data_IF_868984139151
#
_entry.id   IF_868984139151
#
_cell.length_a   1.000
_cell.length_b   1.000
_cell.length_c   1.000
_cell.angle_alpha   90.00
_cell.angle_beta   90.00
_cell.angle_gamma   90.00
#
_symmetry.space_group_name_H-M   'P 1'
#
loop_
_entity.id
_entity.type
_entity.pdbx_description
1 polymer ?
#
# COMPACT_ATOMS: atom_id res chain seq x y z
N UNK A 1 -66.80 45.48 -33.13
CA UNK A 1 -65.95 44.27 -32.97
C UNK A 1 -65.42 44.05 -33.69
N UNK A 2 -65.56 43.72 -35.10
CA UNK A 2 -64.17 43.35 -35.76
C UNK A 2 -62.74 44.11 -35.97
N UNK A 3 -63.38 45.14 -36.15
CA UNK A 3 -61.93 46.24 -36.38
C UNK A 3 -61.21 46.25 -35.26
N UNK A 4 -61.57 46.34 -33.73
CA UNK A 4 -60.79 46.35 -32.50
C UNK A 4 -59.68 44.78 -32.44
N UNK A 5 -60.41 43.62 -33.27
CA UNK A 5 -59.82 42.04 -32.75
C UNK A 5 -58.80 42.74 -34.00
N UNK A 6 -58.38 42.95 -35.28
CA UNK A 6 -58.15 43.14 -36.09
C UNK A 6 -56.62 44.10 -35.75
N UNK A 7 -56.79 45.21 -34.80
CA UNK A 7 -56.06 46.54 -34.12
C UNK A 7 -55.17 45.41 -33.58
N UNK A 8 -56.21 44.96 -32.40
CA UNK A 8 -54.82 43.98 -31.40
C UNK A 8 -53.93 42.75 -31.93
N UNK A 9 -55.04 41.84 -32.84
CA UNK A 9 -54.06 40.99 -34.01
C UNK A 9 -52.50 41.61 -34.41
N UNK A 10 -53.04 42.63 -35.23
CA UNK A 10 -51.92 43.46 -35.72
C UNK A 10 -50.70 43.62 -34.41
N UNK A 11 -51.21 44.70 -33.73
CA UNK A 11 -50.56 45.15 -32.13
C UNK A 11 -49.67 43.90 -31.86
N UNK A 12 -50.06 42.82 -31.74
CA UNK A 12 -49.62 41.61 -30.88
C UNK A 12 -48.36 41.12 -32.25
N UNK A 13 -48.67 41.01 -33.51
CA UNK A 13 -47.84 40.67 -33.97
C UNK A 13 -46.60 41.28 -34.47
N UNK A 14 -46.78 43.15 -34.32
CA UNK A 14 -46.22 43.92 -34.40
C UNK A 14 -44.89 43.57 -32.99
N UNK A 15 -45.61 43.20 -32.26
CA UNK A 15 -44.85 43.22 -30.41
C UNK A 15 -44.18 41.58 -29.95
N UNK A 16 -44.63 40.86 -31.33
CA UNK A 16 -43.89 39.50 -31.57
C UNK A 16 -42.84 39.40 -32.21
N UNK A 17 -42.59 40.21 -33.37
CA UNK A 17 -41.50 40.96 -34.43
C UNK A 17 -40.94 41.42 -34.24
N UNK A 18 -40.95 42.73 -33.02
CA UNK A 18 -40.10 43.21 -32.08
C UNK A 18 -39.11 42.37 -31.30
N UNK A 19 -39.91 41.32 -30.74
CA UNK A 19 -39.01 40.66 -29.46
C UNK A 19 -38.62 39.20 -30.24
N UNK A 20 -39.20 38.87 -31.53
CA UNK A 20 -37.97 38.42 -32.07
C UNK A 20 -36.75 38.85 -32.57
N UNK A 21 -36.92 40.47 -33.64
CA UNK A 21 -35.89 41.39 -33.96
C UNK A 21 -34.12 41.37 -32.93
N UNK A 22 -35.15 41.37 -31.83
CA UNK A 22 -34.66 42.06 -30.13
C UNK A 22 -33.58 40.15 -30.00
N UNK A 23 -34.08 39.31 -29.91
CA UNK A 23 -33.76 37.70 -29.76
C UNK A 23 -32.76 37.67 -30.76
N UNK A 24 -32.55 38.86 -31.89
CA UNK A 24 -31.18 37.89 -33.20
C UNK A 24 -30.42 38.92 -32.69
N UNK A 25 -29.45 39.49 -31.52
CA UNK A 25 -27.98 39.46 -30.82
C UNK A 25 -27.23 38.57 -31.85
N UNK A 26 -26.27 38.63 -32.83
CA UNK A 26 -25.35 37.62 -33.13
C UNK A 26 -24.88 37.91 -31.79
N UNK A 27 -24.12 36.96 -31.30
CA UNK A 27 -22.64 37.09 -30.25
C UNK A 27 -21.52 37.20 -30.86
N UNK A 28 -20.69 38.30 -30.42
CA UNK A 28 -19.61 38.63 -30.85
C UNK A 28 -18.69 37.79 -30.94
N UNK A 29 -18.33 36.74 -31.66
CA UNK A 29 -17.47 36.10 -31.57
C UNK A 29 -15.53 36.73 -31.49
N UNK A 30 -16.07 38.28 -31.88
CA UNK A 30 -14.73 38.88 -31.88
C UNK A 30 -14.10 39.42 -30.46
N UNK A 31 -14.63 38.63 -29.26
CA UNK A 31 -13.83 39.19 -27.92
C UNK A 31 -12.42 37.70 -27.98
N UNK A 32 -11.65 38.96 -28.04
CA UNK A 32 -10.50 38.08 -28.06
C UNK A 32 -10.70 37.14 -26.34
N UNK A 33 -10.77 35.98 -27.02
CA UNK A 33 -10.19 34.86 -25.35
C UNK A 33 -9.73 35.37 -24.50
N UNK A 34 -10.12 35.38 -23.07
CA UNK A 34 -9.15 36.10 -22.27
C UNK A 34 -7.95 34.80 -22.37
N UNK A 35 -6.53 35.51 -21.82
CA UNK A 35 -5.70 34.71 -21.96
C UNK A 35 -6.10 33.16 -20.69
N UNK A 36 -5.79 32.27 -21.37
CA UNK A 36 -6.34 30.90 -20.67
C UNK A 36 -5.31 30.99 -19.50
N UNK A 37 -6.08 31.64 -18.24
CA UNK A 37 -5.51 31.38 -17.28
C UNK A 37 -5.25 30.32 -16.29
N UNK A 38 -3.99 29.81 -16.66
CA UNK A 38 -3.36 28.62 -16.36
C UNK A 38 -2.99 29.14 -14.93
N UNK A 39 -4.48 28.63 -13.84
CA UNK A 39 -3.47 28.51 -12.59
C UNK A 39 -2.36 27.71 -12.32
N UNK A 40 -1.74 26.48 -12.87
CA UNK A 40 -1.14 25.69 -12.41
C UNK A 40 -0.11 26.00 -13.98
N UNK A 41 1.30 26.56 -13.57
CA UNK A 41 2.46 26.93 -14.57
C UNK A 41 2.61 25.93 -15.46
N UNK A 42 3.59 26.25 -16.19
CA UNK A 42 4.31 24.99 -17.88
C UNK A 42 4.87 23.84 -16.71
N UNK A 43 4.55 22.54 -17.35
CA UNK A 43 4.72 21.25 -17.00
C UNK A 43 3.85 20.55 -15.81
N UNK A 44 2.90 20.88 -15.62
CA UNK A 44 2.37 20.62 -14.35
C UNK A 44 1.75 19.09 -14.47
N UNK A 45 1.57 18.32 -15.30
CA UNK A 45 1.49 17.80 -15.79
C UNK A 45 2.57 16.57 -16.41
N UNK A 46 3.59 17.05 -16.30
CA UNK A 46 5.05 16.30 -16.99
C UNK A 46 5.93 15.61 -15.52
N UNK A 47 6.02 14.52 -15.26
CA UNK A 47 6.96 13.97 -14.15
C UNK A 47 8.29 14.59 -14.47
N UNK A 48 9.35 14.99 -15.54
CA UNK A 48 10.58 15.04 -15.91
C UNK A 48 10.33 17.09 -15.49
N UNK A 49 9.32 17.59 -15.09
CA UNK A 49 9.25 19.02 -14.90
C UNK A 49 9.66 19.32 -13.59
N UNK A 50 10.34 20.01 -13.18
CA UNK A 50 10.62 20.69 -11.81
C UNK A 50 9.54 21.37 -11.70
N UNK A 51 8.52 21.78 -11.95
CA UNK A 51 6.64 21.97 -11.75
C UNK A 51 5.64 20.77 -12.00
N UNK A 52 6.00 19.74 -11.71
CA UNK A 52 5.39 18.23 -11.79
C UNK A 52 4.61 18.60 -10.58
N UNK A 53 3.16 18.28 -10.22
CA UNK A 53 2.16 18.44 -9.82
C UNK A 53 2.18 17.11 -8.33
N UNK A 54 2.82 15.75 -8.49
CA UNK A 54 3.49 15.31 -7.65
C UNK A 54 5.04 15.43 -6.73
N UNK A 55 5.37 16.46 -7.07
CA UNK A 55 6.60 16.97 -6.49
C UNK A 55 6.07 18.25 -5.53
N UNK A 56 4.92 18.76 -6.16
CA UNK A 56 4.40 20.00 -5.11
C UNK A 56 3.37 19.57 -4.32
N UNK A 57 2.41 18.25 -4.67
CA UNK A 57 1.52 17.57 -3.99
C UNK A 57 2.38 16.85 -2.53
N UNK A 58 4.33 16.60 -2.93
CA UNK A 58 4.84 16.01 -1.87
C UNK A 58 5.12 17.17 -0.61
N UNK A 59 5.58 18.04 -1.31
CA UNK A 59 6.33 19.90 -0.88
C UNK A 59 4.74 20.58 0.26
N UNK A 60 3.88 19.80 -0.07
CA UNK A 60 2.32 20.33 0.20
C UNK A 60 1.96 18.89 1.18
N UNK A 61 2.86 18.32 1.90
CA UNK A 61 2.46 16.89 2.76
C UNK A 61 1.60 16.03 2.36
N UNK A 62 1.56 15.51 1.11
CA UNK A 62 0.39 15.17 0.54
C UNK A 62 -1.27 15.59 1.24
N UNK A 63 -1.35 16.40 1.28
CA UNK A 63 -2.90 17.25 1.36
C UNK A 63 -3.30 17.59 0.07
N UNK A 64 -4.29 16.85 -0.53
CA UNK A 64 -5.18 16.84 -1.45
C UNK A 64 -6.66 17.84 -1.02
N UNK A 65 -6.69 18.31 0.16
CA UNK A 65 -7.86 19.02 0.64
C UNK A 65 -8.16 20.25 -0.71
N UNK A 66 -7.39 20.82 -0.84
CA UNK A 66 -7.30 21.99 -1.28
C UNK A 66 -7.40 22.28 -2.69
N UNK A 67 -7.13 21.02 -3.24
CA UNK A 67 -6.83 20.45 -5.14
C UNK A 67 -9.07 20.16 -5.15
N UNK A 68 -9.59 20.09 -4.04
CA UNK A 68 -11.03 19.24 -4.36
C UNK A 68 -11.88 20.73 -4.11
N UNK A 69 -11.21 22.12 -4.27
CA UNK A 69 -11.94 23.26 -3.98
C UNK A 69 -11.97 23.50 -5.50
N UNK A 70 -11.24 23.22 -6.30
CA UNK A 70 -11.49 23.54 -7.68
C UNK A 70 -11.98 22.69 -8.56
N UNK A 71 -11.32 21.00 -8.39
CA UNK A 71 -11.41 19.94 -9.15
C UNK A 71 -12.36 19.00 -9.00
N UNK A 72 -13.16 19.37 -8.31
CA UNK A 72 -14.37 18.89 -7.27
C UNK A 72 -14.16 17.39 -5.97
N UNK A 73 -15.07 17.29 -5.02
CA UNK A 73 -14.57 16.84 -3.74
C UNK A 73 -14.26 15.37 -4.81
N UNK A 74 -15.34 14.65 -5.65
CA UNK A 74 -14.45 13.59 -6.49
C UNK A 74 -13.27 13.62 -7.25
N UNK A 75 -12.98 14.75 -8.14
CA UNK A 75 -11.79 14.97 -8.61
C UNK A 75 -11.88 14.57 -10.33
N UNK A 76 -13.57 14.69 -10.36
CA UNK A 76 -13.91 14.79 -11.79
C UNK A 76 -13.97 16.17 -12.54
N UNK A 77 -13.22 17.48 -12.47
CA UNK A 77 -13.35 18.21 -12.71
C UNK A 77 -13.76 19.70 -11.78
N UNK A 78 -14.74 19.83 -11.14
CA UNK A 78 -15.67 20.67 -10.13
C UNK A 78 -15.70 22.06 -11.66
N UNK A 79 -15.09 23.06 -10.54
CA UNK A 79 -15.47 24.25 -11.15
C UNK A 79 -14.00 24.70 -12.05
N UNK A 80 -12.92 23.68 -12.52
CA UNK A 80 -12.04 24.22 -13.07
C UNK A 80 -12.47 23.29 -14.17
N UNK A 81 -13.05 22.67 -14.45
CA UNK A 81 -13.74 21.68 -15.57
C UNK A 81 -12.34 19.97 -15.95
N UNK A 82 -11.03 20.21 -15.16
CA UNK A 82 -10.19 19.61 -15.08
C UNK A 82 -10.15 18.67 -14.67
N UNK A 83 -10.41 17.16 -15.03
CA UNK A 83 -10.22 16.38 -13.81
C UNK A 83 -8.81 15.43 -13.87
N UNK A 84 -8.48 15.10 -12.41
CA UNK A 84 -8.00 14.23 -12.56
C UNK A 84 -8.12 12.72 -12.79
N UNK A 85 -8.85 12.64 -12.55
CA UNK A 85 -9.62 11.08 -13.27
C UNK A 85 -8.73 10.77 -14.25
N UNK A 86 -8.63 11.46 -15.38
CA UNK A 86 -8.39 10.98 -16.97
C UNK A 86 -6.73 10.62 -17.00
N UNK A 87 -5.85 10.79 -16.04
CA UNK A 87 -4.77 10.05 -15.59
C UNK A 87 -5.01 9.32 -14.62
N UNK A 88 -5.20 9.64 -13.53
CA UNK A 88 -5.51 8.60 -11.76
C UNK A 88 -7.16 8.05 -12.09
N UNK A 89 -6.82 7.06 -13.05
CA UNK A 89 -8.22 6.29 -13.30
C UNK A 89 -8.76 5.26 -12.06
N UNK A 90 -7.81 5.13 -11.24
CA UNK A 90 -7.96 4.34 -10.54
C UNK A 90 -9.32 4.33 -9.22
N UNK A 91 -10.04 3.26 -8.94
CA UNK A 91 -10.77 3.63 -7.62
C UNK A 91 -10.16 4.73 -6.47
N UNK A 92 -10.83 5.86 -5.94
CA UNK A 92 -10.32 6.86 -5.38
C UNK A 92 -9.55 7.93 -5.84
N UNK A 93 -9.21 8.02 -7.51
CA UNK A 93 -8.62 8.79 -8.06
C UNK A 93 -6.86 9.34 -7.55
N UNK A 94 -6.73 10.16 -7.26
CA UNK A 94 -5.72 10.74 -6.63
C UNK A 94 -5.30 10.21 -5.34
N UNK A 95 -6.07 9.27 -4.49
CA UNK A 95 -6.15 8.84 -2.92
C UNK A 95 -6.08 7.61 -3.31
N UNK A 96 -5.80 6.94 -4.24
CA UNK A 96 -6.12 5.17 -4.58
C UNK A 96 -4.67 5.07 -4.06
N UNK A 97 -4.62 3.63 -2.91
CA UNK A 97 -3.43 3.22 -2.51
C UNK A 97 -2.12 2.98 -3.00
N UNK A 98 -2.46 2.42 -4.46
CA UNK A 98 -1.40 1.74 -5.58
C UNK A 98 -0.49 2.79 -6.09
N UNK A 99 -0.83 4.24 -5.85
CA UNK A 99 -0.30 5.74 -6.30
C UNK A 99 0.91 5.67 -5.26
N UNK A 100 0.63 5.37 -4.22
CA UNK A 100 1.57 5.30 -3.50
C UNK A 100 2.59 4.19 -2.63
N UNK A 101 1.94 3.03 -2.85
CA UNK A 101 1.77 2.16 -1.64
C UNK A 101 1.76 1.14 -2.74
N UNK A 102 2.41 0.91 -4.13
CA UNK A 102 2.35 -0.24 -4.82
C UNK A 102 3.10 0.17 -6.19
N UNK A 103 1.90 -0.69 -7.09
CA UNK A 103 1.87 -0.12 -8.75
C UNK A 103 0.62 -0.34 -9.24
N UNK A 104 0.78 -0.73 -10.67
CA UNK A 104 -0.41 -0.94 -10.78
C UNK A 104 -1.41 -2.73 -10.57
N UNK A 105 -0.60 -3.30 -10.05
CA UNK A 105 -0.70 -5.09 -9.90
C UNK A 105 -1.57 -5.04 -7.98
N UNK A 106 -0.59 -4.20 -7.54
CA UNK A 106 -1.01 -4.77 -6.06
C UNK A 106 -0.42 -3.20 -5.55
N UNK A 107 -1.41 -2.94 -3.85
CA UNK A 107 -1.06 -2.41 -2.98
C UNK A 107 -0.24 -2.56 -2.23
N UNK A 108 0.60 -3.04 -2.15
CA UNK A 108 2.12 -2.91 -1.35
C UNK A 108 3.51 -2.52 -2.36
N UNK A 109 3.98 -1.79 -1.29
CA UNK A 109 5.27 -1.32 -2.18
C UNK A 109 6.59 -1.93 -2.80
N UNK A 110 6.13 -2.34 -4.03
CA UNK A 110 7.57 -2.73 -4.90
C UNK A 110 8.75 -1.32 -4.83
N UNK A 111 8.08 0.02 -4.77
CA UNK A 111 8.83 1.05 -4.45
C UNK A 111 8.45 2.03 -3.54
N UNK A 112 9.61 2.68 -2.64
CA UNK A 112 9.44 3.53 -1.81
C UNK A 112 9.06 5.18 -2.77
N UNK A 113 8.76 6.22 -1.79
CA UNK A 113 8.01 7.02 -2.03
C UNK A 113 8.94 7.94 -2.90
N UNK A 114 10.25 7.75 -2.97
CA UNK A 114 11.40 8.32 -3.91
C UNK A 114 11.68 7.17 -4.99
N UNK A 115 10.72 7.09 -5.48
CA UNK A 115 10.87 5.76 -6.87
C UNK A 115 11.91 4.77 -6.73
N UNK A 116 12.45 4.58 -5.55
CA UNK A 116 13.79 3.31 -5.33
C UNK A 116 12.98 2.13 -5.00
N UNK A 117 13.85 0.71 -5.91
CA UNK A 117 12.70 0.05 -5.86
C UNK A 117 14.32 -1.08 -5.48
N UNK A 118 15.08 -1.36 -4.80
CA UNK A 118 16.10 -1.98 -4.09
C UNK A 118 15.48 -2.92 -2.83
N UNK A 119 15.74 -3.77 -2.57
CA UNK A 119 15.59 -4.41 -1.74
C UNK A 119 16.43 -4.32 -0.33
N UNK A 120 17.79 -3.38 -0.55
CA UNK A 120 18.31 -3.46 -0.05
C UNK A 120 18.00 -1.69 1.04
N UNK A 121 16.90 -0.98 0.16
CA UNK A 121 16.55 0.22 0.38
C UNK A 121 15.67 0.21 1.41
N UNK A 122 15.60 0.78 2.78
CA UNK A 122 14.71 0.83 4.08
C UNK A 122 13.20 0.68 3.32
N UNK A 123 13.24 1.45 2.44
CA UNK A 123 11.77 1.83 2.09
C UNK A 123 10.82 0.67 1.12
N UNK A 124 11.94 0.12 0.74
CA UNK A 124 11.26 -1.26 -0.24
C UNK A 124 11.45 -2.92 0.66
N UNK A 125 12.63 -2.67 0.98
CA UNK A 125 13.33 -3.95 2.31
C UNK A 125 13.01 -5.61 0.94
N UNK A 126 12.55 -6.21 2.02
CA UNK A 126 11.78 -7.48 1.59
C UNK A 126 10.32 -7.45 1.96
N UNK A 127 9.52 -6.61 1.76
CA UNK A 127 8.17 -6.13 1.84
C UNK A 127 7.78 -7.27 1.17
N UNK A 128 7.92 -7.70 -0.66
CA UNK A 128 7.50 -8.45 -1.17
C UNK A 128 7.64 -10.15 -0.78
N UNK A 129 8.69 -10.25 -0.25
CA UNK A 129 8.98 -11.89 0.81
C UNK A 129 7.90 -12.49 1.60
N UNK A 130 7.04 -10.82 2.53
CA UNK A 130 6.25 -11.33 3.43
C UNK A 130 4.87 -11.03 2.49
N UNK A 131 4.01 -10.38 2.06
CA UNK A 131 3.58 -10.22 0.96
C UNK A 131 3.25 -11.68 0.09
N UNK A 132 4.61 -12.33 -0.54
CA UNK A 132 4.47 -13.28 -1.50
C UNK A 132 5.26 -14.28 -0.57
N UNK A 133 4.91 -14.71 0.81
CA UNK A 133 5.82 -15.41 1.43
C UNK A 133 5.95 -17.10 0.51
N UNK A 134 7.26 -17.63 0.82
CA UNK A 134 7.73 -19.08 0.15
C UNK A 134 7.96 -19.94 1.41
N UNK A 135 7.74 -19.37 2.94
CA UNK A 135 7.70 -20.02 3.86
C UNK A 135 6.69 -20.37 4.84
N UNK A 136 5.71 -19.57 5.05
CA UNK A 136 4.16 -19.37 5.66
C UNK A 136 3.00 -18.74 4.83
N UNK A 137 2.38 -18.65 5.41
CA UNK A 137 0.94 -17.88 4.56
C UNK A 137 1.26 -16.49 4.55
N UNK A 138 0.93 -15.76 3.60
CA UNK A 138 1.05 -14.58 3.44
C UNK A 138 0.59 -13.69 4.40
N UNK A 139 1.51 -12.30 4.78
CA UNK A 139 1.25 -11.20 5.54
C UNK A 139 0.22 -10.59 5.42
N UNK A 140 -0.67 -9.92 5.98
CA UNK A 140 -1.60 -8.65 5.50
C UNK A 140 -0.55 -7.23 6.51
N UNK A 141 -0.89 -6.04 5.65
CA UNK A 141 -0.43 -4.88 6.57
C UNK A 141 -0.23 -4.82 8.12
N UNK A 142 -1.84 -5.52 8.29
CA UNK A 142 -1.55 -5.55 9.86
C UNK A 142 -1.30 -6.18 10.52
N UNK A 143 0.27 -6.88 10.10
CA UNK A 143 0.87 -7.91 10.59
C UNK A 143 1.90 -7.00 11.43
N UNK A 144 2.31 -6.04 10.72
CA UNK A 144 3.70 -5.22 10.49
C UNK A 144 3.13 -3.70 10.80
N UNK A 145 2.37 -3.09 10.65
CA UNK A 145 1.76 -1.24 10.53
C UNK A 145 0.46 -1.42 11.50
N UNK A 146 0.35 -0.50 11.61
CA UNK A 146 -1.15 -0.23 12.13
C UNK A 146 -2.13 -0.52 11.05
N UNK A 147 -3.68 -0.32 11.17
CA UNK A 147 -4.63 -0.84 10.50
C UNK A 147 -5.11 0.61 10.07
N UNK A 148 -5.01 1.00 9.21
CA UNK A 148 -5.88 2.69 8.90
C UNK A 148 -7.18 2.46 7.82
N UNK A 149 -8.04 3.61 8.03
CA UNK A 149 -9.37 3.24 7.70
C UNK A 149 -9.20 4.38 6.69
N UNK A 150 -8.88 4.03 5.50
CA UNK A 150 -8.40 5.06 4.50
C UNK A 150 -8.00 6.07 4.32
N UNK A 151 -7.09 7.15 3.34
CA UNK A 151 -6.41 8.30 2.87
C UNK A 151 -6.79 9.06 3.99
N UNK A 152 -7.97 9.43 4.51
CA UNK A 152 -7.85 10.63 5.19
C UNK A 152 -8.06 10.38 6.71
N UNK A 153 -7.70 8.72 7.10
CA UNK A 153 -7.24 8.77 8.58
C UNK A 153 -6.00 9.55 8.93
N UNK A 154 -6.01 9.74 10.06
CA UNK A 154 -4.70 10.94 10.92
C UNK A 154 -3.92 9.66 11.41
N UNK A 155 -3.44 8.41 11.23
CA UNK A 155 -2.84 7.36 11.21
C UNK A 155 -2.05 7.05 10.25
N UNK A 156 -2.85 7.63 8.84
CA UNK A 156 -1.77 6.98 7.77
C UNK A 156 -0.78 8.27 6.89
N UNK A 157 -1.60 9.57 7.09
CA UNK A 157 -0.74 10.61 6.58
C UNK A 157 -0.93 11.48 8.01
N UNK A 158 0.01 11.51 8.45
CA UNK A 158 -0.01 12.51 9.95
C UNK A 158 0.23 13.82 9.81
N UNK A 159 -0.39 14.63 10.63
CA UNK A 159 0.00 15.85 10.60
C UNK A 159 1.53 16.79 10.51
N UNK A 160 2.64 16.10 10.33
CA UNK A 160 3.78 15.99 10.05
C UNK A 160 4.48 15.06 9.29
N UNK A 161 3.82 14.83 8.16
CA UNK A 161 4.80 13.13 8.14
C UNK A 161 6.01 13.46 7.45
N UNK A 162 7.19 12.38 7.74
CA UNK A 162 8.42 11.99 7.66
C UNK A 162 8.59 11.34 6.89
N UNK A 163 7.28 10.71 5.57
CA UNK A 163 7.55 10.05 4.58
C UNK A 163 8.41 8.32 5.14
N UNK A 164 7.91 8.44 6.38
CA UNK A 164 8.19 6.84 6.89
C UNK A 164 6.72 6.43 7.62
N UNK A 165 6.82 4.87 6.49
CA UNK A 165 5.55 4.38 7.46
C UNK A 165 6.05 3.44 9.14
N UNK A 166 5.34 4.04 9.67
CA UNK A 166 5.58 3.20 11.30
C UNK A 166 4.95 1.92 11.02
N UNK A 167 6.12 1.06 12.09
CA UNK A 167 5.94 -0.28 12.38
C UNK A 167 5.29 -0.03 13.87
N UNK A 168 4.17 -1.28 13.54
CA UNK A 168 3.10 -1.38 14.40
C UNK A 168 2.85 -3.03 14.89
N UNK A 169 3.91 -3.72 15.42
CA UNK A 169 3.23 -5.57 14.91
C UNK A 169 2.17 -5.24 15.48
N UNK A 170 1.36 -6.51 14.84
CA UNK A 170 -0.18 -7.13 14.99
C UNK A 170 0.09 -8.34 16.12
N UNK A 171 -0.84 -8.84 16.15
CA UNK A 171 -1.06 -9.95 17.62
C UNK A 171 -0.26 -11.18 16.88
N UNK A 172 0.02 -11.24 15.52
CA UNK A 172 0.46 -12.47 15.09
C UNK A 172 2.42 -12.19 15.31
N UNK A 173 3.29 -11.42 15.75
CA UNK A 173 4.41 -11.02 15.96
C UNK A 173 4.52 -10.81 17.82
N UNK A 174 3.64 -10.97 18.07
CA UNK A 174 3.29 -11.52 19.53
C UNK A 174 2.80 -13.02 20.13
N UNK A 175 2.66 -13.76 19.43
CA UNK A 175 2.08 -15.18 19.31
C UNK A 175 2.74 -15.96 20.35
N UNK A 176 2.01 -16.71 21.36
CA UNK A 176 3.14 -17.72 22.07
C UNK A 176 2.40 -18.65 22.24
N UNK A 177 1.85 -18.92 21.19
CA UNK A 177 1.40 -20.66 20.77
C UNK A 177 2.29 -21.57 21.68
N UNK A 178 1.97 -22.56 22.64
CA UNK A 178 2.19 -23.71 23.02
C UNK A 178 3.14 -23.38 24.12
N UNK A 179 3.86 -22.31 24.43
CA UNK A 179 4.95 -22.49 25.35
C UNK A 179 5.07 -20.78 25.91
N UNK A 180 6.30 -21.09 27.54
CA UNK A 180 6.47 -20.32 28.31
C UNK A 180 6.68 -18.78 27.65
N UNK A 181 7.78 -18.78 26.21
CA UNK A 181 8.26 -17.85 25.21
C UNK A 181 7.19 -16.87 25.41
N UNK A 182 7.52 -15.72 25.90
CA UNK A 182 6.42 -14.31 25.43
C UNK A 182 7.60 -13.26 24.26
N UNK A 183 7.17 -13.50 22.76
CA UNK A 183 7.75 -12.35 22.03
C UNK A 183 7.39 -11.04 22.59
N UNK A 184 8.54 -10.07 22.41
CA UNK A 184 8.75 -8.64 22.63
C UNK A 184 9.10 -8.09 21.26
N UNK A 185 8.64 -7.95 20.42
CA UNK A 185 8.81 -7.65 18.53
C UNK A 185 8.99 -6.38 18.97
N UNK A 186 10.50 -6.08 18.48
CA UNK A 186 10.88 -5.05 17.71
C UNK A 186 11.19 -4.73 16.65
N UNK A 187 11.50 -3.53 16.19
CA UNK A 187 12.03 -2.84 14.90
C UNK A 187 13.19 -1.87 15.22
N UNK A 188 13.99 -2.18 14.99
CA UNK A 188 15.04 -1.00 14.93
C UNK A 188 15.87 -0.25 13.85
N UNK A 189 15.38 0.44 13.61
CA UNK A 189 15.46 1.50 12.10
C UNK A 189 16.63 1.26 11.35
N UNK A 190 17.72 1.76 12.46
CA UNK A 190 19.45 1.92 12.20
C UNK A 190 19.84 1.10 11.46
N UNK A 191 19.69 -0.21 11.95
CA UNK A 191 20.18 -1.49 11.49
C UNK A 191 19.50 -2.24 10.65
N UNK A 192 18.13 -1.79 10.25
CA UNK A 192 17.11 -2.35 9.63
C UNK A 192 16.86 -3.83 10.00
N UNK A 193 16.86 -3.86 11.44
CA UNK A 193 16.63 -5.12 12.33
C UNK A 193 15.30 -5.61 13.31
N UNK A 194 14.51 -6.53 12.49
CA UNK A 194 13.60 -7.30 14.11
C UNK A 194 14.08 -8.23 14.55
N UNK A 195 14.08 -7.91 15.64
CA UNK A 195 14.22 -8.51 17.19
C UNK A 195 13.03 -9.40 17.55
N UNK A 196 13.37 -10.29 18.51
CA UNK A 196 12.19 -10.42 19.59
C UNK A 196 10.67 -11.30 18.65
N UNK A 197 10.87 -11.38 17.69
CA UNK A 197 9.77 -11.91 17.01
C UNK A 197 9.34 -12.91 16.43
N UNK A 198 8.04 -13.39 17.12
CA UNK A 198 7.53 -14.76 17.07
C UNK A 198 7.85 -15.15 15.15
N UNK A 199 7.66 -14.50 14.58
CA UNK A 199 8.13 -15.14 13.03
C UNK A 199 9.06 -15.10 12.65
N UNK A 200 10.08 -14.57 13.39
CA UNK A 200 11.97 -14.39 13.42
C UNK A 200 12.34 -15.52 14.63
N UNK A 201 11.78 -16.51 15.13
CA UNK A 201 12.95 -17.42 16.09
C UNK A 201 12.33 -17.46 17.46
N UNK A 202 11.41 -16.37 17.66
CA UNK A 202 11.12 -16.10 18.96
C UNK A 202 9.58 -16.79 19.58
N UNK A 203 10.26 -18.27 19.73
CA UNK A 203 8.83 -19.49 19.97
C UNK A 203 9.39 -19.89 20.40
N UNK A 204 8.64 -21.04 21.24
CA UNK A 204 8.66 -22.37 21.79
C UNK A 204 9.71 -23.16 20.92
N UNK A 205 11.14 -23.78 21.18
CA UNK A 205 12.09 -24.29 20.33
C UNK A 205 12.42 -23.61 19.41
N UNK A 206 12.24 -22.75 19.23
CA UNK A 206 13.03 -21.52 18.07
C UNK A 206 14.34 -20.91 18.41
N UNK A 207 15.26 -20.21 17.60
CA UNK A 207 16.24 -19.45 17.49
C UNK A 207 15.96 -18.46 18.14
N UNK A 208 16.08 -17.17 19.55
CA UNK A 208 16.19 -15.77 19.31
C UNK A 208 17.19 -15.31 18.85
N UNK A 209 18.32 -15.81 18.70
CA UNK A 209 19.14 -15.24 17.77
C UNK A 209 18.95 -15.43 16.15
N UNK A 210 17.98 -15.72 15.97
CA UNK A 210 17.19 -15.80 14.90
C UNK A 210 16.75 -13.81 14.03
N UNK A 211 17.92 -13.13 13.92
CA UNK A 211 17.39 -11.91 13.63
C UNK A 211 17.18 -11.27 12.12
N UNK A 212 16.26 -10.89 11.89
CA UNK A 212 15.82 -11.14 10.55
C UNK A 212 16.37 -9.40 10.12
N UNK A 213 17.06 -9.24 8.89
CA UNK A 213 17.35 -7.71 8.52
C UNK A 213 16.43 -7.86 7.50
N UNK A 214 15.79 -6.29 7.80
CA UNK A 214 14.90 -5.75 6.90
C UNK A 214 15.23 -5.64 5.33
N UNK A 215 16.50 -4.84 4.98
CA UNK A 215 17.18 -4.69 3.73
C UNK A 215 18.01 -6.33 3.10
N UNK A 216 18.25 -7.58 4.05
CA UNK A 216 18.73 -8.47 3.41
C UNK A 216 18.02 -9.44 3.27
N UNK A 217 17.29 -10.25 1.99
CA UNK A 217 16.70 -11.34 2.52
C UNK A 217 17.38 -12.28 2.41
N UNK A 218 18.51 -12.50 2.47
CA UNK A 218 19.66 -13.51 3.04
C UNK A 218 19.61 -13.77 4.31
N UNK A 219 18.97 -12.92 5.38
CA UNK A 219 19.37 -12.88 6.60
C UNK A 219 18.45 -14.22 7.34
N UNK A 220 17.43 -14.39 6.69
CA UNK A 220 16.50 -15.59 7.34
C UNK A 220 16.51 -16.88 6.55
N UNK A 221 17.10 -17.60 6.53
CA UNK A 221 17.28 -18.91 5.83
C UNK A 221 17.09 -20.12 7.03
N UNK A 222 16.91 -21.32 5.99
CA UNK A 222 16.35 -22.77 6.85
C UNK A 222 17.56 -22.96 7.64
N UNK A 223 17.31 -23.37 8.83
CA UNK A 223 18.23 -23.43 9.93
C UNK A 223 18.18 -22.42 11.04
N UNK A 224 18.13 -21.18 10.39
CA UNK A 224 18.33 -20.28 11.14
C UNK A 224 17.01 -19.89 12.33
N UNK A 225 16.10 -20.11 12.00
CA UNK A 225 14.87 -20.36 13.11
C UNK A 225 14.91 -21.92 13.85
N UNK A 226 15.32 -22.83 13.31
CA UNK A 226 14.99 -23.86 13.70
C UNK A 226 15.97 -24.70 13.19
N UNK A 227 16.46 -25.88 13.92
CA UNK A 227 17.24 -27.22 13.00
C UNK A 227 19.11 -26.47 12.92
N UNK A 228 19.65 -27.01 14.09
CA UNK A 228 21.08 -27.43 13.89
C UNK A 228 21.45 -27.51 15.32
N UNK A 229 21.47 -28.48 15.71
CA UNK A 229 21.94 -28.69 17.63
C UNK A 229 23.44 -28.09 17.56
N UNK A 230 24.44 -28.28 16.84
CA UNK A 230 25.48 -28.39 17.12
C UNK A 230 25.65 -26.73 16.63
N UNK A 231 25.24 -25.78 16.20
CA UNK A 231 25.40 -24.39 16.54
C UNK A 231 24.37 -23.50 17.65
N UNK A 232 23.73 -24.52 18.76
CA UNK A 232 22.65 -23.99 19.62
C UNK A 232 21.45 -24.03 19.07
N UNK A 233 21.49 -23.87 18.18
CA UNK A 233 19.94 -23.71 17.19
C UNK A 233 19.13 -24.70 17.56
N UNK A 234 17.85 -25.03 18.30
CA UNK A 234 16.91 -25.74 18.42
C UNK A 234 16.19 -26.47 17.57
N UNK A 235 16.30 -27.88 17.86
CA UNK A 235 15.25 -28.34 16.98
C UNK A 235 13.72 -28.55 17.78
N UNK A 236 13.07 -28.78 16.77
CA UNK A 236 11.59 -29.19 17.62
C UNK A 236 11.61 -30.21 18.64
N UNK A 237 10.85 -30.22 19.88
CA UNK A 237 11.02 -30.89 20.42
C UNK A 237 9.68 -31.66 20.89
N UNK A 238 9.54 -33.07 21.54
CA UNK A 238 7.89 -33.32 21.87
C UNK A 238 8.52 -33.51 23.50
N UNK A 239 7.37 -32.87 24.73
CA UNK A 239 7.68 -32.82 25.61
C UNK A 239 8.95 -32.75 26.23
N UNK A 240 10.09 -31.92 25.69
CA UNK A 240 11.42 -31.61 25.89
C UNK A 240 12.39 -32.66 25.86
N UNK A 241 11.99 -34.03 25.07
CA UNK A 241 13.05 -34.82 24.49
C UNK A 241 13.12 -34.34 23.13
N UNK A 242 13.97 -34.93 23.02
CA UNK A 242 15.03 -34.57 21.17
C UNK A 242 14.11 -36.15 20.67
N UNK A 243 12.66 -36.12 20.25
CA UNK A 243 11.68 -37.10 19.73
C UNK A 243 12.55 -37.87 18.42
N UNK A 244 13.53 -39.12 18.92
CA UNK A 244 14.10 -39.67 17.21
C UNK A 244 12.64 -39.65 16.52
N UNK A 245 13.18 -39.29 15.03
CA UNK A 245 14.52 -39.10 14.45
C UNK A 245 14.63 -37.72 14.38
N UNK A 246 14.87 -36.24 15.33
CA UNK A 246 15.27 -35.44 15.07
C UNK A 246 16.83 -35.35 15.18
N UNK A 247 17.30 -35.74 14.18
CA UNK A 247 18.84 -35.73 14.41
C UNK A 247 19.93 -34.51 14.16
N UNK A 248 21.08 -34.31 14.40
CA UNK A 248 21.69 -32.72 14.20
C UNK A 248 22.22 -33.20 12.52
N UNK A 249 22.25 -34.19 11.79
CA UNK A 249 22.46 -34.53 10.47
C UNK A 249 21.26 -34.71 9.48
N UNK A 250 20.63 -34.52 10.33
CA UNK A 250 19.05 -34.05 9.07
C UNK A 250 19.40 -32.88 8.39
N UNK A 251 18.80 -32.37 7.04
CA UNK A 251 18.52 -32.16 6.44
C UNK A 251 17.34 -31.16 5.90
N UNK A 252 17.37 -29.95 5.58
CA UNK A 252 15.36 -29.85 4.82
C UNK A 252 15.63 -31.18 3.76
N UNK A 253 15.41 -31.61 3.03
CA UNK A 253 15.27 -32.60 2.59
C UNK A 253 14.71 -34.18 3.14
N UNK A 254 15.04 -34.27 4.53
CA UNK A 254 15.04 -35.49 4.90
C UNK A 254 13.76 -35.21 6.13
N UNK A 255 13.49 -33.78 6.31
CA UNK A 255 12.18 -33.17 7.22
C UNK A 255 10.72 -34.64 6.38
N UNK A 256 10.72 -33.62 5.32
CA UNK A 256 9.46 -34.61 4.29
C UNK A 256 9.08 -36.17 4.88
N UNK A 257 9.83 -36.64 5.37
CA UNK A 257 9.75 -38.36 5.48
C UNK A 257 8.94 -38.17 6.73
N UNK A 258 8.77 -37.27 7.33
CA UNK A 258 7.80 -36.92 8.87
C UNK A 258 7.06 -36.18 9.05
N UNK A 259 7.50 -35.02 7.65
CA UNK A 259 6.88 -33.40 7.77
C UNK A 259 6.00 -33.29 6.66
N UNK A 260 5.22 -34.67 5.95
CA UNK A 260 4.96 -34.60 4.64
C UNK A 260 3.75 -33.58 3.96
N UNK A 261 3.06 -33.04 5.54
CA UNK A 261 2.30 -32.30 4.94
C UNK A 261 2.32 -30.82 4.66
N UNK A 262 3.88 -30.85 5.54
CA UNK A 262 3.87 -29.65 5.64
C UNK A 262 4.75 -29.40 4.41
N UNK A 263 6.08 -30.05 3.95
CA UNK A 263 6.59 -29.88 3.06
C UNK A 263 6.97 -31.30 2.10
N UNK A 264 7.56 -31.37 1.03
CA UNK A 264 8.21 -32.01 -0.16
C UNK A 264 9.15 -32.99 -0.14
N UNK A 265 9.89 -34.10 -0.80
CA UNK A 265 11.36 -34.45 -0.94
C UNK A 265 12.36 -33.24 -1.41
N UNK A 266 11.54 -32.53 -2.07
CA UNK A 266 12.73 -31.07 -2.81
C UNK A 266 12.98 -30.34 -1.02
N UNK A 267 12.49 -30.43 0.05
CA UNK A 267 12.92 -29.70 0.99
C UNK A 267 11.77 -28.06 0.82
N UNK A 268 10.79 -27.65 -0.28
CA UNK A 268 9.85 -26.71 0.01
C UNK A 268 8.65 -26.97 0.81
N UNK A 269 8.28 -26.34 1.36
CA UNK A 269 6.76 -25.79 2.14
C UNK A 269 5.52 -26.13 1.00
N UNK A 270 5.01 -27.10 1.15
CA UNK A 270 3.85 -26.76 0.26
C UNK A 270 2.67 -26.89 0.45
N UNK A 271 2.05 -26.86 2.25
CA UNK A 271 1.45 -26.28 2.65
C UNK A 271 1.33 -25.34 3.74
N UNK A 272 1.71 -23.83 3.19
CA UNK A 272 2.24 -22.81 4.06
C UNK A 272 1.69 -22.07 5.24
N UNK A 273 0.11 -22.72 5.53
CA UNK A 273 -0.58 -22.64 6.66
C UNK A 273 -0.10 -23.53 7.50
N UNK A 274 0.36 -24.70 7.40
CA UNK A 274 1.21 -25.24 8.47
C UNK A 274 2.56 -25.11 9.32
N UNK A 275 3.01 -24.30 7.62
CA UNK A 275 4.73 -23.83 8.99
C UNK A 275 4.58 -22.21 9.16
N UNK A 276 4.84 -22.01 10.55
CA UNK A 276 4.93 -20.68 11.33
C UNK A 276 3.60 -20.95 11.64
N UNK A 277 2.92 -21.98 12.04
CA UNK A 277 1.43 -21.95 12.85
C UNK A 277 1.50 -22.51 14.54
N UNK A 278 2.63 -22.56 15.36
CA UNK A 278 2.62 -23.02 16.14
C UNK A 278 2.68 -24.60 16.68
N UNK A 279 2.17 -25.02 15.69
CA UNK A 279 2.03 -26.35 15.84
C UNK A 279 3.15 -27.37 15.23
N UNK A 280 2.99 -28.83 15.70
CA UNK A 280 4.15 -29.88 14.59
C UNK A 280 3.23 -30.38 13.89
N UNK A 281 2.97 -30.41 12.48
CA UNK A 281 2.42 -31.39 11.61
C UNK A 281 3.60 -32.15 11.17
N UNK A 282 2.83 -33.02 10.06
CA UNK A 282 3.42 -34.39 10.10
C UNK A 282 3.16 -35.01 8.98
#
# INVERSE_FOLDING_TARGET
>A
MKKIILFYGAFIALLVSVLAYQGCSELDNSVTLAPEIRTHGEGWSNPGSGNFHGSYIASTKWNLSQCKTCHGGDYSGGTSGSTCLGCHSGSGGPQNCRLCHGNSEHANPPSALNGDTSVTSLGVGVHMSHRFSTYGAALTCEDCHRDINGFDDPNHIGPDPDGIAEIVFGTRAYDTLGGPIRPDPNWNRNTATCSNVYCHGTFKQGNVNAVGVWTNPGSVVCGTCHGDPNTGNPTPQVSGVFTEPHYSFMTSTSCYICHSSVMNGQGQIIDKELHINGEVNY
#
